data_IF_758466449878
#
_entry.id   IF_758466449878
#
_cell.length_a   1.000
_cell.length_b   1.000
_cell.length_c   1.000
_cell.angle_alpha   90.00
_cell.angle_beta   90.00
_cell.angle_gamma   90.00
#
_symmetry.space_group_name_H-M   'P 1'
#
loop_
_entity.id
_entity.type
_entity.pdbx_description
1 polymer ?
#
# COMPACT_ATOMS: atom_id res chain seq x y z
N UNK A 1 22.98 -2.04 10.26
CA UNK A 1 21.74 -1.94 9.38
C UNK A 1 20.36 -1.71 9.98
N UNK A 2 19.80 -0.46 9.94
CA UNK A 2 18.41 -0.50 10.82
C UNK A 2 17.30 -1.11 9.68
N UNK A 3 16.33 -1.53 9.81
CA UNK A 3 14.95 -2.33 9.41
C UNK A 3 13.90 -1.34 8.56
N UNK A 4 13.25 -1.19 7.42
CA UNK A 4 12.39 0.01 7.29
C UNK A 4 11.27 -0.82 7.53
N UNK A 5 10.46 -0.03 8.14
CA UNK A 5 8.78 -0.65 8.11
C UNK A 5 8.34 0.04 7.38
N UNK A 6 7.23 -0.59 6.04
CA UNK A 6 6.56 -0.06 5.44
C UNK A 6 5.11 -0.60 6.49
N UNK A 7 4.28 0.02 6.58
CA UNK A 7 2.47 -0.08 6.94
C UNK A 7 1.52 0.30 5.46
N UNK A 8 1.03 -0.89 5.64
CA UNK A 8 0.22 -0.89 4.52
C UNK A 8 -1.26 -0.92 5.00
N UNK A 9 -1.96 0.07 4.09
CA UNK A 9 -3.36 0.62 4.80
C UNK A 9 -4.38 -0.53 3.43
N UNK A 10 -4.98 -0.95 4.35
CA UNK A 10 -6.34 -2.26 3.57
C UNK A 10 -7.19 -1.38 3.76
N UNK A 11 -8.23 -1.59 2.59
CA UNK A 11 -9.47 -0.98 2.49
C UNK A 11 -10.27 -2.31 1.98
N UNK A 12 -10.89 -2.69 3.80
CA UNK A 12 -12.04 -3.79 4.05
C UNK A 12 -13.49 -3.68 2.91
N UNK A 13 -13.71 -5.24 2.46
CA UNK A 13 -15.20 -4.93 1.97
C UNK A 13 -16.13 -4.01 2.62
N UNK A 14 -16.20 -4.10 4.42
CA UNK A 14 -17.13 -2.91 4.70
C UNK A 14 -16.88 -1.52 5.06
N UNK A 15 -15.57 -1.30 4.34
CA UNK A 15 -15.30 -0.09 4.17
C UNK A 15 -14.57 0.38 5.52
N UNK A 16 -13.88 -0.48 6.12
CA UNK A 16 -13.47 -0.40 7.56
C UNK A 16 -11.69 -0.11 7.06
N UNK A 17 -10.96 0.17 7.82
CA UNK A 17 -9.35 0.34 6.93
C UNK A 17 -8.64 -0.44 8.28
N UNK A 18 -7.81 -1.42 7.54
CA UNK A 18 -6.36 -2.51 8.39
C UNK A 18 -5.37 -1.54 7.97
N UNK A 19 -4.48 -2.14 9.22
CA UNK A 19 -2.80 -1.68 8.93
C UNK A 19 -2.20 -2.91 8.69
N UNK A 20 -1.22 -3.39 8.37
CA UNK A 20 -0.20 -4.25 8.11
C UNK A 20 0.84 -3.78 8.04
N UNK A 21 2.10 -3.99 9.02
CA UNK A 21 3.24 -3.56 8.97
C UNK A 21 3.94 -5.15 8.77
N UNK A 22 5.40 -4.70 7.74
CA UNK A 22 6.65 -5.53 7.16
C UNK A 22 7.95 -4.60 7.87
N UNK A 23 8.46 -5.32 7.95
CA UNK A 23 10.18 -5.35 7.39
C UNK A 23 10.57 -5.47 6.04
N UNK A 24 11.08 -4.35 5.93
CA UNK A 24 11.57 -4.62 4.44
C UNK A 24 13.14 -4.05 4.06
N UNK A 25 13.88 -4.48 3.46
CA UNK A 25 14.76 -4.03 2.91
C UNK A 25 15.74 -3.33 1.87
N UNK A 26 14.61 -2.59 1.28
CA UNK A 26 14.70 -1.58 0.69
C UNK A 26 13.74 -0.57 0.54
N UNK A 27 13.32 0.26 -0.08
CA UNK A 27 12.96 1.91 0.71
C UNK A 27 11.40 1.65 0.46
N UNK A 28 10.92 2.29 1.34
CA UNK A 28 9.22 1.63 1.03
C UNK A 28 8.73 2.07 -0.19
N UNK A 29 8.98 3.10 -1.02
CA UNK A 29 8.35 3.26 -2.31
C UNK A 29 8.98 2.32 -3.12
N UNK A 30 10.19 1.94 -2.82
CA UNK A 30 10.30 0.57 -4.10
C UNK A 30 9.93 -0.55 -4.00
N UNK A 31 9.82 -0.77 -2.45
CA UNK A 31 9.30 -2.25 -1.83
C UNK A 31 7.56 -2.26 -2.50
N UNK A 32 7.16 -0.99 -1.91
CA UNK A 32 5.79 -1.00 -2.35
C UNK A 32 5.12 -1.13 -4.10
N UNK A 33 6.11 -0.43 -4.91
CA UNK A 33 6.30 -0.34 -6.62
C UNK A 33 6.47 -2.03 -6.98
N UNK A 34 7.44 -2.43 -6.22
CA UNK A 34 7.77 -4.01 -6.49
C UNK A 34 6.34 -5.15 -6.17
N UNK A 35 5.72 -4.91 -5.00
CA UNK A 35 5.13 -6.05 -4.75
C UNK A 35 3.44 -5.91 -4.53
N UNK A 36 3.42 -4.50 -4.69
CA UNK A 36 1.91 -4.05 -4.68
C UNK A 36 1.32 -3.51 -6.38
N UNK A 37 0.62 -3.91 -6.78
CA UNK A 37 -0.02 -4.46 -7.64
C UNK A 37 -0.88 -3.17 -8.08
N UNK A 38 -0.96 -2.74 -9.61
CA UNK A 38 -2.26 -1.31 -9.81
C UNK A 38 -2.62 -1.83 -10.88
N UNK A 39 -4.08 -1.79 -10.60
CA UNK A 39 -4.97 -3.17 -11.55
C UNK A 39 -5.84 -1.25 -12.15
N UNK A 40 -6.27 -1.18 -13.45
CA UNK A 40 -6.78 -0.65 -14.34
C UNK A 40 -8.42 -0.56 -13.70
N UNK A 41 -9.27 0.03 -13.43
CA UNK A 41 -10.64 -0.20 -13.46
C UNK A 41 -11.25 0.28 -14.57
N UNK A 42 -12.25 -0.62 -15.16
CA UNK A 42 -13.00 -0.62 -16.30
C UNK A 42 -14.15 0.45 -16.01
N UNK A 43 -13.87 1.35 -15.04
CA UNK A 43 -15.55 1.92 -15.26
C UNK A 43 -15.11 3.30 -15.98
N UNK A 44 -16.62 3.92 -16.71
CA UNK A 44 -16.39 5.08 -17.49
C UNK A 44 -16.77 6.18 -16.34
N UNK A 45 -15.79 6.32 -15.64
CA UNK A 45 -15.97 7.73 -15.01
C UNK A 45 -15.38 8.80 -14.77
N UNK A 46 -15.93 9.84 -15.25
CA UNK A 46 -14.85 11.19 -15.86
C UNK A 46 -14.53 11.62 -15.05
N UNK A 47 -14.01 11.65 -13.52
CA UNK A 47 -13.73 12.32 -12.63
C UNK A 47 -12.82 11.30 -11.50
N UNK A 48 -12.80 10.13 -11.65
CA UNK A 48 -12.22 9.04 -10.73
C UNK A 48 -11.16 8.62 -11.27
N UNK A 49 -10.18 8.05 -10.24
CA UNK A 49 -9.52 7.50 -10.38
C UNK A 49 -10.21 6.29 -11.27
N UNK A 50 -8.98 6.03 -12.37
CA UNK A 50 -9.41 4.45 -12.89
C UNK A 50 -8.63 3.58 -12.31
N UNK A 51 -7.84 3.60 -11.20
CA UNK A 51 -6.91 3.00 -10.81
C UNK A 51 -6.89 2.47 -9.19
N UNK A 52 -6.51 0.99 -9.10
CA UNK A 52 -6.78 0.85 -7.51
C UNK A 52 -5.64 0.02 -7.18
N UNK A 53 -4.80 -0.39 -6.28
CA UNK A 53 -3.72 -1.38 -5.90
C UNK A 53 -4.53 -2.69 -5.24
N UNK A 54 -3.83 -3.40 -5.25
CA UNK A 54 -3.82 -4.80 -4.34
C UNK A 54 -2.59 -5.49 -3.96
N UNK A 55 -2.89 -5.96 -3.02
CA UNK A 55 -1.23 -6.69 -1.89
C UNK A 55 -1.80 -7.85 -1.65
N UNK A 56 -1.90 -9.13 -2.66
CA UNK A 56 -2.40 -10.18 -1.84
C UNK A 56 -4.20 -10.66 -1.71
N UNK A 57 -4.41 -9.93 -3.05
CA UNK A 57 -5.57 -9.80 -2.98
C UNK A 57 -6.61 -8.98 -2.09
N UNK A 58 -5.86 -8.16 -1.56
CA UNK A 58 -6.23 -6.44 -0.61
C UNK A 58 -6.39 -5.96 -1.67
N UNK A 59 -7.57 -5.05 -0.96
CA UNK A 59 -7.06 -2.90 -1.78
C UNK A 59 -6.68 -2.61 -1.07
N UNK A 60 -5.17 -1.65 -1.41
CA UNK A 60 -4.24 -1.22 -0.52
C UNK A 60 -4.64 0.41 -1.13
N UNK A 61 -4.81 1.07 -0.27
CA UNK A 61 -5.07 2.44 -0.02
C UNK A 61 -3.90 3.46 0.34
N UNK A 62 -3.22 2.89 0.74
CA UNK A 62 -1.78 3.73 0.49
C UNK A 62 -0.83 3.06 1.65
N UNK A 63 -0.02 3.51 2.20
CA UNK A 63 1.36 3.25 2.77
C UNK A 63 1.94 4.24 3.51
N UNK A 64 2.34 3.90 4.80
CA UNK A 64 2.99 4.89 5.87
C UNK A 64 4.86 4.34 6.00
N UNK A 65 5.83 4.61 5.73
CA UNK A 65 7.04 4.48 5.67
C UNK A 65 7.50 5.36 7.15
N UNK A 66 7.82 4.42 7.75
CA UNK A 66 8.95 4.40 9.23
C UNK A 66 9.80 3.66 9.31
N UNK A 67 10.97 4.23 9.50
CA UNK A 67 11.52 3.56 10.04
C UNK A 67 11.92 3.19 10.90
N UNK A 68 13.02 2.77 11.46
CA UNK A 68 13.19 3.08 12.89
C UNK A 68 13.25 4.19 13.17
N UNK A 69 13.06 4.91 14.06
CA UNK A 69 13.05 6.06 14.08
C UNK A 69 14.28 6.78 14.82
N UNK A 70 14.33 7.32 14.58
CA UNK A 70 15.37 7.57 14.98
C UNK A 70 15.36 8.95 16.03
N UNK A 71 14.48 9.13 16.00
CA UNK A 71 14.57 10.19 16.77
C UNK A 71 15.24 10.71 17.56
#
# INVERSE_FOLDING_TARGET
>A
MKPIIITLLYLTTFGDIKLDSFEIQESCSSWFHHNVRIHEKKQRKLFSNNYYHTYKGKQVIGYICGGEEPQ
#
